data_IF_966329395568
#
_entry.id   IF_966329395568
#
_cell.length_a   1.000
_cell.length_b   1.000
_cell.length_c   1.000
_cell.angle_alpha   90.00
_cell.angle_beta   90.00
_cell.angle_gamma   90.00
#
_symmetry.space_group_name_H-M   'P 1'
#
loop_
_entity.id
_entity.type
_entity.pdbx_description
1 polymer ?
#
# COMPACT_ATOMS: atom_id res chain seq x y z
N UNK A 1 -2.47 -18.72 5.17
CA UNK A 1 -1.63 -17.67 4.80
C UNK A 1 -1.44 -16.66 6.46
N UNK A 2 -0.34 -15.79 6.60
CA UNK A 2 -0.33 -15.13 7.35
C UNK A 2 -0.82 -13.75 6.77
N UNK A 3 -1.73 -13.01 7.31
CA UNK A 3 -1.94 -11.60 6.93
C UNK A 3 -0.70 -10.65 7.18
N UNK A 4 -0.22 -9.48 6.86
CA UNK A 4 0.73 -8.60 7.52
C UNK A 4 0.14 -7.22 7.11
N UNK A 5 -0.42 -6.56 8.63
CA UNK A 5 -0.80 -5.66 8.88
C UNK A 5 0.26 -4.38 8.44
N UNK A 6 -0.43 -3.60 7.57
CA UNK A 6 0.43 -2.49 6.81
C UNK A 6 -0.15 -1.15 7.60
N UNK A 7 0.75 -0.24 7.41
CA UNK A 7 0.28 1.04 8.06
C UNK A 7 0.25 1.94 6.08
N UNK A 8 -0.80 2.49 5.84
CA UNK A 8 -1.26 2.94 4.77
C UNK A 8 -1.08 4.53 5.36
N UNK A 9 -0.10 5.66 4.78
CA UNK A 9 -0.41 6.84 4.77
C UNK A 9 -0.12 7.74 3.06
N UNK A 10 -1.44 8.74 3.56
CA UNK A 10 -1.83 9.18 2.42
C UNK A 10 -1.63 10.26 2.60
N UNK A 11 -1.01 11.06 0.86
CA UNK A 11 -0.40 12.34 0.95
C UNK A 11 -1.40 13.84 1.97
N UNK A 12 -2.54 13.04 1.96
CA UNK A 12 -3.21 14.51 2.82
C UNK A 12 -2.70 13.96 4.59
N UNK A 13 -1.78 13.35 4.70
CA UNK A 13 -1.85 12.71 6.13
C UNK A 13 -2.29 12.19 7.05
N UNK A 14 -3.57 11.66 6.19
CA UNK A 14 -4.44 10.88 6.95
C UNK A 14 -3.25 9.04 6.86
N UNK A 15 -3.88 8.50 8.24
CA UNK A 15 -3.28 6.93 7.82
C UNK A 15 -4.31 5.89 8.43
N UNK A 16 -4.03 4.71 7.69
CA UNK A 16 -5.20 3.49 7.92
C UNK A 16 -4.21 2.21 8.58
N UNK A 17 -4.73 1.47 9.09
CA UNK A 17 -3.61 0.40 9.58
C UNK A 17 -4.77 -0.59 9.30
N UNK A 18 -4.31 -1.74 7.65
CA UNK A 18 -4.59 -2.46 6.86
C UNK A 18 -4.18 -3.78 6.79
N UNK A 19 -5.11 -4.74 7.16
CA UNK A 19 -3.95 -6.21 6.62
C UNK A 19 -4.26 -6.22 5.29
N UNK A 20 -2.97 -6.42 4.58
CA UNK A 20 -2.77 -7.02 3.71
C UNK A 20 -2.94 -8.47 3.20
N UNK A 21 -3.12 -9.15 2.51
CA UNK A 21 -3.40 -10.80 2.58
C UNK A 21 -2.14 -11.24 1.66
N UNK A 22 -1.66 -10.40 0.60
CA UNK A 22 -0.18 -10.64 -0.23
C UNK A 22 0.26 -9.32 -0.56
N UNK A 23 1.44 -9.78 0.02
CA UNK A 23 2.68 -8.39 -0.72
C UNK A 23 3.41 -9.20 -1.27
N UNK A 24 4.29 -8.38 -2.25
CA UNK A 24 5.53 -8.87 -3.26
C UNK A 24 6.07 -7.26 -2.97
N UNK A 25 7.33 -7.05 -2.87
CA UNK A 25 8.09 -5.80 -2.79
C UNK A 25 7.80 -5.12 -4.38
N UNK A 26 7.04 -5.56 -5.21
CA UNK A 26 6.46 -4.95 -6.81
C UNK A 26 4.93 -4.64 -6.73
N UNK A 27 4.22 -4.90 -5.59
CA UNK A 27 2.96 -4.67 -5.08
C UNK A 27 1.98 -5.06 -3.53
N UNK A 28 1.27 -4.58 -3.52
CA UNK A 28 0.22 -4.73 -2.57
C UNK A 28 -1.75 -5.00 -2.82
N UNK A 29 -2.07 -5.34 -2.82
CA UNK A 29 -3.62 -5.25 -2.74
C UNK A 29 -3.97 -4.70 -1.21
N UNK A 30 -4.94 -3.36 -1.65
CA UNK A 30 -5.32 -3.25 -0.16
C UNK A 30 -7.02 -3.46 -0.41
N UNK A 31 -7.86 -3.24 0.94
CA UNK A 31 -9.13 -3.91 0.92
C UNK A 31 -9.87 -2.26 1.06
N UNK A 32 -9.30 -1.41 0.26
CA UNK A 32 -10.04 -0.17 0.08
C UNK A 32 -9.85 0.46 -1.39
N UNK A 33 -11.17 1.34 -1.20
CA UNK A 33 -11.35 1.88 -2.86
C UNK A 33 -10.37 3.24 -2.45
N UNK A 34 -8.97 3.47 -3.25
CA UNK A 34 -8.41 4.64 -3.35
C UNK A 34 -8.42 5.05 -4.68
N UNK A 35 -8.35 6.03 -4.96
CA UNK A 35 -8.24 6.99 -6.48
C UNK A 35 -7.22 6.21 -7.31
N UNK A 36 -7.12 5.93 -8.34
CA UNK A 36 -6.05 5.64 -9.44
C UNK A 36 -5.34 6.43 -9.76
N UNK A 37 -3.97 6.48 -9.47
CA UNK A 37 -3.15 7.54 -9.51
C UNK A 37 -2.64 8.11 -8.31
N UNK A 38 -3.60 7.78 -6.98
CA UNK A 38 -3.07 8.63 -6.30
C UNK A 38 -1.94 7.54 -5.62
N UNK A 39 -0.70 8.47 -4.74
CA UNK A 39 0.70 8.40 -4.78
C UNK A 39 0.24 8.13 -2.78
N UNK A 40 0.79 6.58 -2.37
CA UNK A 40 0.68 6.87 -1.02
C UNK A 40 2.37 5.74 -0.56
N UNK A 41 1.84 5.91 1.07
CA UNK A 41 3.44 5.10 1.80
C UNK A 41 2.93 4.43 2.45
N UNK A 42 3.42 3.09 2.32
CA UNK A 42 2.92 1.98 3.13
C UNK A 42 4.20 1.62 4.09
N UNK A 43 3.87 1.78 5.46
CA UNK A 43 4.43 1.49 6.57
C UNK A 43 4.56 -0.27 6.73
N UNK A 44 5.58 -0.92 6.22
CA UNK A 44 5.24 -2.44 6.62
C UNK A 44 6.44 -2.16 8.12
N UNK A 45 5.56 -2.89 9.24
CA UNK A 45 5.72 -2.98 10.77
C UNK A 45 7.06 -3.01 10.98
N UNK A 46 7.80 -4.33 10.37
CA UNK A 46 9.16 -4.50 10.79
C UNK A 46 9.49 -4.35 9.28
N UNK A 47 9.62 -4.16 8.27
CA UNK A 47 10.11 -3.66 6.93
C UNK A 47 10.49 -3.13 6.17
N UNK A 48 10.34 -1.49 6.94
CA UNK A 48 10.53 -0.07 6.16
C UNK A 48 9.07 0.09 5.28
N UNK A 49 9.61 1.56 5.12
CA UNK A 49 8.77 2.26 4.25
C UNK A 49 8.60 2.38 2.60
N UNK A 50 7.45 2.01 2.24
CA UNK A 50 7.58 1.47 0.72
C UNK A 50 6.41 2.51 0.30
N UNK A 51 7.04 3.54 -1.15
CA UNK A 51 6.41 4.30 -2.04
C UNK A 51 5.72 3.29 -2.32
N UNK A 52 4.41 3.72 -3.31
CA UNK A 52 3.57 2.96 -4.05
C UNK A 52 2.63 4.01 -4.79
N UNK A 53 1.97 3.51 -5.66
CA UNK A 53 0.90 4.19 -6.28
C UNK A 53 -0.14 3.43 -6.83
N UNK A 54 -1.14 3.83 -6.84
CA UNK A 54 -3.00 3.05 -6.95
C UNK A 54 -2.50 2.97 -8.36
N UNK A 55 -2.53 1.86 -9.29
CA UNK A 55 -2.86 1.21 -10.21
C UNK A 55 -3.93 0.69 -10.72
N UNK A 56 -4.69 0.18 -10.12
CA UNK A 56 -5.92 -0.31 -10.53
C UNK A 56 -6.89 -0.33 -9.06
N UNK A 57 -8.46 -0.21 -9.00
CA UNK A 57 -9.07 -0.19 -7.80
C UNK A 57 -10.30 -1.26 -8.70
N UNK A 58 -10.93 -1.90 -7.69
CA UNK A 58 -11.72 -3.03 -8.19
C UNK A 58 -12.49 -3.44 -7.18
N UNK A 59 -14.10 -3.88 -7.21
CA UNK A 59 -14.69 -4.59 -6.13
C UNK A 59 -14.60 -4.30 -4.44
N UNK A 60 -14.16 -2.88 -4.19
CA UNK A 60 -13.34 -2.55 -2.61
C UNK A 60 -11.97 -2.48 -2.83
N UNK A 61 -11.38 -3.08 -3.55
CA UNK A 61 -9.69 -2.99 -3.17
C UNK A 61 -8.93 -1.89 -4.15
N UNK A 62 -7.74 -2.04 -3.58
CA UNK A 62 -7.08 -1.25 -4.43
C UNK A 62 -5.69 -1.89 -4.71
N UNK A 63 -5.17 -2.16 -5.92
CA UNK A 63 -3.65 -2.74 -6.41
C UNK A 63 -3.02 -1.71 -6.30
N UNK A 64 -1.79 -1.23 -5.27
CA UNK A 64 -0.52 -0.46 -5.41
C UNK A 64 0.75 -1.27 -5.59
N UNK A 65 0.97 -0.54 -6.73
CA UNK A 65 2.24 -0.65 -7.22
C UNK A 65 3.70 -0.16 -6.43
N UNK A 66 4.80 -0.65 -5.84
CA UNK A 66 5.40 0.02 -4.81
C UNK A 66 6.37 0.85 -6.11
N UNK A 67 7.33 1.77 -6.10
CA UNK A 67 7.63 2.86 -7.22
C UNK A 67 9.43 1.71 -6.91
N UNK A 68 10.23 1.04 -7.36
CA UNK A 68 11.39 0.99 -7.43
C UNK A 68 12.34 2.58 -7.36
N UNK A 69 12.44 2.79 -5.41
CA UNK A 69 12.76 4.34 -5.39
C UNK A 69 12.92 4.00 -3.69
N UNK A 70 13.26 2.57 -3.27
CA UNK A 70 14.06 2.49 -1.98
C UNK A 70 15.68 3.67 -2.10
N UNK A 71 15.21 5.19 -1.80
CA UNK A 71 16.56 5.58 -1.34
C UNK A 71 16.67 5.30 0.14
N UNK A 72 17.52 4.59 0.73
CA UNK A 72 18.59 4.63 1.90
C UNK A 72 19.23 6.15 2.48
#
# INVERSE_FOLDING_TARGET
MRETLVRLVRQDGSACDVPVSSYSLKRCEIPHELPVGEAISVEFTDLALLLGNVVSTAAGRSEVRFVDGFQH
#
